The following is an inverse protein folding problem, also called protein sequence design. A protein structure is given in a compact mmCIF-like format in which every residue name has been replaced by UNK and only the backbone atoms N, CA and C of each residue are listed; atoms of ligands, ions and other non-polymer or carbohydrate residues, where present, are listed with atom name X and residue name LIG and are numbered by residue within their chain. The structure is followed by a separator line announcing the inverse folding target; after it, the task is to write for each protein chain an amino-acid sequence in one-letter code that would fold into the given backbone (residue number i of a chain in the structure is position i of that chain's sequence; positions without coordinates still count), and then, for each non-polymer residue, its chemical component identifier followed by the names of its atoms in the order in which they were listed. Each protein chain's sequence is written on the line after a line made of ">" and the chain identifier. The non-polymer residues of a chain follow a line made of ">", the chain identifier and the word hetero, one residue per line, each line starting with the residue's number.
data_IF_128709251890
#
_entry.id   IF_128709251890
#
_cell.length_a   1.000
_cell.length_b   1.000
_cell.length_c   1.000
_cell.angle_alpha   90.00
_cell.angle_beta   90.00
_cell.angle_gamma   90.00
#
_symmetry.space_group_name_H-M   'P 1'
#
loop_
_entity.id
_entity.type
_entity.pdbx_description
1 polymer ?
#
# COMPACT_ATOMS: atom_id res chain seq x y z
N UNK A 1 11.79 -3.22 -4.76
CA UNK A 1 11.25 -5.17 -4.49
C UNK A 1 11.09 -5.79 -6.09
N UNK A 2 10.75 -4.93 -7.06
CA UNK A 2 10.79 -6.23 -8.45
C UNK A 2 12.05 -6.10 -9.21
N UNK A 3 13.02 -4.94 -9.00
CA UNK A 3 14.35 -5.46 -9.26
C UNK A 3 14.86 -6.74 -8.19
N UNK A 4 14.78 -6.13 -7.27
CA UNK A 4 15.68 -7.26 -6.16
C UNK A 4 15.02 -9.18 -6.61
N UNK A 5 13.51 -8.95 -7.18
CA UNK A 5 13.06 -10.24 -7.57
C UNK A 5 13.45 -10.79 -8.87
N UNK A 6 14.07 -9.92 -9.73
CA UNK A 6 14.07 -10.30 -10.81
C UNK A 6 13.40 -9.92 -12.02
N UNK A 7 12.33 -9.11 -11.73
CA UNK A 7 11.28 -9.07 -12.16
C UNK A 7 11.61 -7.51 -13.58
N UNK A 8 11.22 -7.87 -14.51
CA UNK A 8 11.67 -6.65 -15.83
C UNK A 8 10.02 -5.65 -15.33
N UNK A 9 11.01 -4.20 -15.41
CA UNK A 9 10.28 -2.97 -14.99
C UNK A 9 10.31 -2.20 -15.74
N UNK A 10 9.00 -2.19 -16.63
CA UNK A 10 8.42 -0.47 -17.32
C UNK A 10 8.37 0.48 -16.39
N UNK A 11 8.72 1.51 -16.15
CA UNK A 11 9.09 2.70 -15.67
C UNK A 11 8.32 3.60 -16.38
N UNK A 12 7.54 4.21 -16.40
CA UNK A 12 6.55 5.28 -17.59
C UNK A 12 6.99 6.59 -16.63
N UNK A 13 7.41 8.01 -17.31
CA UNK A 13 6.67 9.13 -16.80
C UNK A 13 6.43 9.67 -18.96
N UNK A 14 5.84 10.83 -18.32
CA UNK A 14 6.07 11.63 -19.81
C UNK A 14 7.20 12.48 -19.89
N UNK A 15 7.82 13.14 -18.68
CA UNK A 15 9.43 13.93 -18.39
C UNK A 15 10.07 13.10 -18.53
N UNK A 16 11.49 12.69 -19.23
CA UNK A 16 12.25 11.68 -19.44
C UNK A 16 13.54 11.96 -18.34
N UNK A 17 13.20 13.29 -18.18
CA UNK A 17 14.02 13.88 -17.01
C UNK A 17 14.19 12.77 -15.30
N UNK A 18 12.76 12.36 -14.95
CA UNK A 18 12.96 11.37 -14.47
C UNK A 18 13.65 10.11 -14.68
N UNK A 19 13.69 9.95 -15.52
CA UNK A 19 14.89 8.73 -15.46
C UNK A 19 15.91 8.99 -14.62
N UNK A 20 16.77 9.81 -14.88
CA UNK A 20 18.29 9.78 -14.16
C UNK A 20 17.72 9.68 -12.21
N UNK A 21 16.86 10.69 -11.88
CA UNK A 21 16.01 10.43 -10.57
C UNK A 21 15.46 9.34 -9.80
N UNK A 22 14.95 8.45 -10.86
CA UNK A 22 14.75 7.45 -10.55
C UNK A 22 15.88 6.49 -10.62
N UNK A 23 16.96 6.62 -11.69
CA UNK A 23 18.00 5.62 -11.18
C UNK A 23 18.65 5.85 -10.17
N UNK A 24 18.90 7.46 -9.69
CA UNK A 24 19.69 7.45 -8.78
C UNK A 24 19.08 7.06 -7.13
N UNK A 25 17.63 7.39 -6.97
CA UNK A 25 17.08 6.75 -5.92
C UNK A 25 16.98 5.31 -5.66
N UNK A 26 16.89 4.36 -6.81
CA UNK A 26 16.90 3.18 -7.07
C UNK A 26 18.16 2.80 -6.27
N UNK A 27 19.38 3.47 -6.53
CA UNK A 27 21.14 3.30 -6.22
C UNK A 27 21.24 3.38 -4.45
N UNK A 28 20.36 4.79 -4.00
CA UNK A 28 20.38 5.21 -3.11
C UNK A 28 19.63 4.21 -2.27
N UNK A 29 18.67 3.22 -2.46
CA UNK A 29 18.42 2.62 -1.92
C UNK A 29 18.16 1.30 -1.66
N UNK A 30 19.41 1.10 -2.68
CA UNK A 30 19.33 -0.68 -2.91
C UNK A 30 20.80 -0.97 -1.09
N UNK A 31 21.20 -0.61 -0.81
CA UNK A 31 22.05 -1.03 0.78
C UNK A 31 20.73 -1.63 1.04
N UNK A 32 19.81 -0.67 1.54
CA UNK A 32 19.26 -1.92 2.44
C UNK A 32 18.12 -2.82 1.71
N UNK A 33 17.80 -2.73 0.52
CA UNK A 33 17.19 -3.74 -0.63
C UNK A 33 18.02 -5.07 0.06
N UNK A 34 19.17 -4.47 -0.87
CA UNK A 34 20.47 -5.92 -0.76
C UNK A 34 20.20 -6.74 0.68
N UNK A 35 20.34 -5.79 1.49
CA UNK A 35 20.47 -6.41 2.88
C UNK A 35 19.16 -7.49 3.40
N UNK A 36 18.05 -6.47 3.34
CA UNK A 36 16.65 -7.25 3.35
C UNK A 36 16.24 -8.40 2.84
N UNK A 37 16.94 -8.58 1.50
CA UNK A 37 16.29 -9.87 0.47
C UNK A 37 17.75 -10.57 0.20
N UNK A 38 18.90 -10.34 0.49
CA UNK A 38 20.30 -11.14 0.75
C UNK A 38 20.83 -11.19 -0.98
N UNK A 39 20.82 -9.96 -1.20
CA UNK A 39 20.78 -10.11 -2.99
C UNK A 39 22.59 -9.37 -2.77
N UNK A 40 23.00 -9.38 -4.00
CA UNK A 40 24.66 -9.53 -4.43
C UNK A 40 24.45 -7.96 -4.83
N UNK A 41 24.25 -7.98 -5.71
CA UNK A 41 24.29 -6.66 -7.47
C UNK A 41 22.36 -6.84 -7.48
N UNK A 42 22.91 -5.48 -8.22
CA UNK A 42 21.73 -4.37 -9.00
C UNK A 42 21.65 -4.56 -9.82
N UNK A 43 20.58 -5.48 -10.60
CA UNK A 43 20.36 -5.59 -12.22
C UNK A 43 19.80 -4.19 -12.82
N UNK A 44 20.31 -2.99 -13.52
CA UNK A 44 19.74 -2.26 -13.75
C UNK A 44 19.19 -2.39 -15.14
N UNK A 45 19.68 -4.07 -15.94
CA UNK A 45 19.40 -4.24 -17.30
C UNK A 45 17.66 -4.49 -17.40
N UNK A 46 17.54 -4.81 -16.12
CA UNK A 46 15.57 -5.51 -15.88
C UNK A 46 15.36 -3.89 -16.28
N UNK A 47 15.11 -2.70 -15.75
CA UNK A 47 14.82 -1.40 -15.75
C UNK A 47 14.37 -0.82 -16.95
N UNK A 48 13.46 -0.59 -17.53
CA UNK A 48 12.89 0.09 -18.69
C UNK A 48 11.88 1.15 -18.65
N UNK A 49 13.04 2.42 -19.61
CA UNK A 49 11.73 3.53 -19.06
C UNK A 49 11.30 4.17 -20.44
N UNK A 50 10.08 4.21 -19.98
CA UNK A 50 9.46 5.08 -21.39
C UNK A 50 8.81 6.15 -21.22
N UNK A 51 8.34 7.28 -21.94
CA UNK A 51 7.84 8.17 -22.43
C UNK A 51 6.50 8.18 -23.28
N UNK A 52 6.34 6.98 -23.64
CA UNK A 52 4.85 7.00 -24.21
C UNK A 52 4.33 5.64 -23.72
N UNK A 53 3.15 6.02 -23.26
CA UNK A 53 2.54 4.88 -22.06
C UNK A 53 1.92 3.31 -22.84
N UNK A 54 1.72 3.94 -23.88
CA UNK A 54 1.66 2.76 -24.84
C UNK A 54 2.49 1.24 -24.95
N UNK A 55 3.64 2.08 -25.12
CA UNK A 55 5.38 1.15 -24.78
C UNK A 55 5.41 0.26 -23.80
N UNK A 56 5.15 1.34 -22.58
CA UNK A 56 5.28 1.11 -21.14
C UNK A 56 4.18 -0.10 -20.74
N UNK A 57 3.38 -0.09 -21.68
CA UNK A 57 2.05 -1.19 -21.08
C UNK A 57 1.75 -2.35 -22.24
N UNK A 58 2.58 -2.42 -23.65
CA UNK A 58 2.68 -3.30 -24.44
C UNK A 58 2.42 -5.10 -23.69
N UNK A 59 3.41 -5.22 -22.87
CA UNK A 59 3.95 -6.04 -22.22
C UNK A 59 4.03 -6.25 -21.09
N UNK A 60 3.45 -5.82 -20.20
CA UNK A 60 3.41 -5.33 -18.67
C UNK A 60 1.88 -6.31 -18.18
N UNK A 61 2.42 -7.40 -17.65
CA UNK A 61 1.23 -8.11 -16.76
C UNK A 61 0.61 -7.85 -15.35
N UNK A 62 1.31 -6.72 -14.54
CA UNK A 62 1.19 -6.20 -13.67
C UNK A 62 1.36 -4.30 -13.76
N UNK A 63 0.63 -3.68 -14.00
CA UNK A 63 0.86 -2.35 -13.66
C UNK A 63 0.19 -1.80 -12.29
N UNK A 64 1.49 -0.81 -11.47
CA UNK A 64 0.78 0.05 -10.82
C UNK A 64 0.74 1.20 -11.29
N UNK A 65 -0.05 1.98 -10.83
CA UNK A 65 -0.34 3.62 -11.35
C UNK A 65 0.13 4.31 -10.01
N UNK A 66 0.51 5.32 -9.95
CA UNK A 66 1.44 5.76 -8.55
C UNK A 66 0.90 7.72 -8.79
N UNK A 67 0.17 7.76 -9.67
CA UNK A 67 0.10 9.43 -9.85
C UNK A 67 -0.76 9.80 -8.94
N UNK A 68 -0.65 11.28 -9.08
CA UNK A 68 -1.14 12.49 -7.70
C UNK A 68 -2.60 11.73 -7.51
N UNK A 69 -3.00 11.73 -6.16
CA UNK A 69 -4.17 11.56 -5.63
C UNK A 69 -5.19 12.39 -5.76
N UNK A 70 -5.74 11.91 -7.09
CA UNK A 70 -6.93 12.91 -7.73
C UNK A 70 -8.05 12.36 -8.56
N UNK A 71 -9.00 12.37 -7.67
CA UNK A 71 -9.86 11.29 -9.13
C UNK A 71 -9.72 11.51 -10.09
N UNK A 72 -10.00 12.63 -10.84
CA UNK A 72 -10.09 13.27 -12.50
C UNK A 72 -9.00 12.44 -13.01
N UNK A 73 -7.95 12.88 -12.38
CA UNK A 73 -6.69 12.35 -12.93
C UNK A 73 -6.06 10.67 -13.19
N UNK A 74 -6.69 10.23 -12.12
CA UNK A 74 -6.29 8.92 -11.78
C UNK A 74 -7.22 7.84 -12.69
N UNK A 75 -8.47 8.82 -12.95
CA UNK A 75 -9.69 7.78 -13.74
C UNK A 75 -9.01 8.21 -15.14
N UNK A 76 -8.79 9.32 -15.59
CA UNK A 76 -8.35 9.38 -17.00
C UNK A 76 -7.56 8.15 -17.22
N UNK A 77 -6.27 8.45 -16.31
CA UNK A 77 -5.11 7.97 -16.33
C UNK A 77 -5.63 6.20 -16.74
N UNK A 78 -6.16 5.60 -15.70
CA UNK A 78 -6.46 4.46 -15.94
C UNK A 78 -7.30 3.84 -16.92
N UNK A 79 -8.13 4.63 -17.24
CA UNK A 79 -8.96 4.42 -18.44
C UNK A 79 -7.87 4.32 -20.01
N UNK A 80 -6.90 5.28 -20.05
CA UNK A 80 -6.12 4.94 -20.90
C UNK A 80 -5.21 3.59 -20.92
N UNK A 81 -4.36 3.07 -19.16
CA UNK A 81 -4.12 2.05 -19.03
C UNK A 81 -5.13 0.49 -19.39
N UNK A 82 -6.16 1.31 -19.30
CA UNK A 82 -7.59 -0.24 -20.01
C UNK A 82 -7.71 -0.32 -21.19
N UNK A 83 -6.91 0.93 -21.95
CA UNK A 83 -6.96 0.51 -23.51
C UNK A 83 -5.92 -0.47 -23.97
N UNK A 84 -4.89 0.56 -23.33
CA UNK A 84 -3.53 -0.04 -23.96
C UNK A 84 -2.76 -1.33 -23.35
N UNK A 85 -3.00 -1.59 -22.39
CA UNK A 85 -2.62 -2.70 -21.71
C UNK A 85 -3.06 -4.33 -21.87
N UNK A 86 -2.66 -5.23 -21.69
CA UNK A 86 -3.35 -6.70 -22.00
C UNK A 86 -4.35 -6.71 -21.38
N UNK A 87 -5.58 -7.65 -22.00
CA UNK A 87 -6.80 -7.58 -21.66
C UNK A 87 -6.47 -8.49 -19.97
N UNK A 88 -5.64 -9.61 -19.74
CA UNK A 88 -5.47 -10.06 -18.74
C UNK A 88 -4.57 -9.76 -17.70
N UNK A 89 -3.43 -8.27 -17.99
CA UNK A 89 -2.74 -7.48 -17.07
C UNK A 89 -4.08 -7.12 -15.94
N UNK A 90 -3.13 -7.25 -14.70
CA UNK A 90 -3.80 -6.74 -13.32
C UNK A 90 -3.25 -4.87 -13.67
N UNK A 91 -4.19 -4.39 -12.98
CA UNK A 91 -4.29 -2.74 -12.95
C UNK A 91 -4.46 -2.36 -12.03
N UNK A 92 -3.15 -1.77 -10.83
CA UNK A 92 -3.88 -1.31 -9.13
C UNK A 92 -3.07 -0.26 -9.12
N UNK A 93 -3.88 0.81 -8.16
CA UNK A 93 -3.72 2.15 -7.83
C UNK A 93 -2.65 1.74 -6.66
N UNK A 94 -1.87 2.90 -6.59
CA UNK A 94 -1.41 2.84 -5.03
C UNK A 94 -2.21 4.35 -4.19
N UNK A 95 -3.18 4.39 -4.81
CA UNK A 95 -4.29 5.49 -4.01
C UNK A 95 -3.86 5.05 -2.64
N UNK A 96 -4.17 5.79 -1.77
CA UNK A 96 -4.56 6.28 -0.36
C UNK A 96 -5.52 5.75 0.16
N UNK A 97 -6.77 6.88 -0.23
CA UNK A 97 -8.32 6.69 0.11
C UNK A 97 -9.20 7.00 -0.95
N UNK A 98 -8.53 7.08 -2.86
CA UNK A 98 -9.88 7.02 -3.61
C UNK A 98 -10.71 5.61 -3.57
N UNK A 99 -12.15 5.79 -3.44
CA UNK A 99 -12.77 4.50 -4.16
C UNK A 99 -12.01 3.72 -5.20
N UNK A 100 -12.34 2.40 -5.04
CA UNK A 100 -12.06 1.84 -6.46
C UNK A 100 -12.65 1.63 -7.63
N UNK A 101 -13.94 1.75 -6.88
CA UNK A 101 -15.21 1.79 -7.65
C UNK A 101 -15.33 2.91 -8.72
N UNK A 102 -14.85 4.39 -8.08
CA UNK A 102 -15.00 5.13 -8.81
C UNK A 102 -13.81 6.00 -9.63
N UNK A 103 -12.56 5.56 -9.42
CA UNK A 103 -11.54 5.30 -10.01
C UNK A 103 -11.16 4.89 -11.28
N UNK A 104 -12.10 3.57 -11.55
CA UNK A 104 -12.14 2.47 -12.25
C UNK A 104 -13.29 2.80 -13.28
N UNK A 105 -14.19 3.51 -13.10
CA UNK A 105 -15.75 3.95 -13.39
C UNK A 105 -15.73 4.06 -15.19
N UNK A 106 -14.67 4.92 -16.03
CA UNK A 106 -13.89 4.58 -17.19
C UNK A 106 -13.38 3.40 -17.71
N UNK A 107 -12.54 2.39 -16.88
CA UNK A 107 -11.82 1.58 -17.30
C UNK A 107 -12.81 0.37 -18.22
N UNK A 108 -12.04 0.15 -19.11
CA UNK A 108 -13.04 -0.61 -20.69
C UNK A 108 -13.37 -1.89 -19.61
N UNK A 109 -12.06 -2.82 -18.85
CA UNK A 109 -12.42 -3.82 -18.36
C UNK A 109 -11.73 -3.53 -17.17
N UNK A 110 -13.08 -2.58 -15.70
CA UNK A 110 -12.60 -2.58 -14.43
C UNK A 110 -12.64 -3.90 -13.93
N UNK A 111 -13.11 -5.44 -14.42
CA UNK A 111 -12.76 -6.72 -13.55
C UNK A 111 -11.45 -6.92 -13.37
N UNK A 112 -10.64 -6.34 -13.42
CA UNK A 112 -8.96 -6.61 -13.38
C UNK A 112 -8.37 -5.80 -13.03
N UNK A 113 -9.12 -4.06 -12.35
CA UNK A 113 -9.04 -2.70 -11.68
C UNK A 113 -8.87 -3.33 -10.08
N UNK A 114 -7.91 -2.57 -9.65
CA UNK A 114 -8.16 -2.92 -7.69
C UNK A 114 -7.09 -1.32 -7.40
N UNK A 115 -7.15 -1.53 -6.06
CA UNK A 115 -6.29 -1.08 -5.17
C UNK A 115 -4.97 -2.12 -4.65
N UNK A 116 -3.82 -1.49 -5.24
CA UNK A 116 -2.72 -1.97 -4.09
C UNK A 116 -1.97 -0.87 -3.43
N UNK A 117 -2.48 -0.42 -2.12
CA UNK A 117 -1.84 0.35 -1.43
C UNK A 117 -0.94 -0.19 -0.70
N UNK A 118 0.46 0.27 -0.87
CA UNK A 118 1.35 0.25 -0.27
C UNK A 118 2.38 0.99 0.89
N UNK A 119 2.49 0.42 1.75
CA UNK A 119 3.03 1.26 3.11
C UNK A 119 4.83 2.04 2.55
N UNK A 120 4.68 3.57 3.03
CA UNK A 120 6.23 4.11 2.86
C UNK A 120 6.91 3.72 4.10
N UNK A 121 8.14 3.41 3.79
CA UNK A 121 8.64 3.66 2.59
C UNK A 121 8.81 1.79 1.98
N UNK A 122 7.99 1.97 0.84
CA UNK A 122 7.61 0.78 -0.07
C UNK A 122 8.73 -0.48 -0.04
N UNK A 123 10.17 0.27 -0.29
CA UNK A 123 11.51 -0.40 -0.63
C UNK A 123 11.54 -1.26 0.88
N UNK A 124 10.96 -1.06 2.29
CA UNK A 124 11.76 -1.84 3.78
C UNK A 124 10.16 -2.69 3.96
N UNK A 125 8.78 -1.69 4.03
CA UNK A 125 7.60 -1.96 4.84
C UNK A 125 7.25 -2.94 3.75
N UNK A 126 7.13 -4.39 4.05
CA UNK A 126 5.99 -5.51 3.31
C UNK A 126 4.22 -5.27 2.82
N UNK A 127 4.09 -4.42 3.95
CA UNK A 127 2.04 -4.48 3.57
C UNK A 127 2.06 -3.69 2.32
N UNK A 128 0.51 -4.39 2.15
CA UNK A 128 0.15 -3.67 0.98
C UNK A 128 -0.88 -4.43 1.14
N UNK A 129 -2.13 -3.10 1.20
CA UNK A 129 -3.75 -3.57 1.01
C UNK A 129 -4.17 -3.30 0.08
N UNK A 130 -4.82 -4.91 -0.15
CA UNK A 130 -5.55 -5.00 -1.96
C UNK A 130 -7.21 -4.78 -1.46
N UNK A 131 -7.54 -3.88 -2.08
CA UNK A 131 -9.26 -3.26 -1.88
C UNK A 131 -9.42 -3.53 -3.08
N UNK A 132 -10.33 -4.38 -3.39
CA UNK A 132 -11.46 -4.46 -4.73
C UNK A 132 -12.38 -3.34 -4.65
N UNK A 133 -13.06 -2.58 -6.23
CA UNK A 133 -14.17 -2.26 -5.91
C UNK A 133 -15.23 -3.11 -6.67
N UNK A 134 -16.50 -2.37 -6.92
CA UNK A 134 -17.27 -3.56 -7.05
C UNK A 134 -17.43 -4.27 -8.07
N UNK A 135 -17.13 -4.15 -9.21
CA UNK A 135 -16.96 -4.48 -10.38
C UNK A 135 -15.55 -5.54 -10.61
N UNK A 136 -14.24 -5.63 -9.57
CA UNK A 136 -13.48 -6.03 -9.34
C UNK A 136 -13.74 -7.95 -9.14
N UNK A 137 -12.92 -8.60 -9.90
CA UNK A 137 -13.07 -9.72 -10.10
C UNK A 137 -12.07 -10.80 -9.04
N UNK A 138 -12.44 -11.38 -8.15
CA UNK A 138 -11.82 -12.62 -7.19
C UNK A 138 -10.36 -13.02 -8.24
N UNK A 139 -10.69 -13.38 -9.61
CA UNK A 139 -9.87 -13.94 -10.26
C UNK A 139 -8.62 -12.92 -10.37
N UNK A 140 -8.75 -11.90 -10.24
CA UNK A 140 -7.74 -10.79 -10.70
C UNK A 140 -7.15 -10.45 -9.25
N UNK A 141 -8.26 -10.43 -7.88
CA UNK A 141 -7.68 -10.16 -6.14
C UNK A 141 -6.57 -11.00 -6.28
N UNK A 142 -7.15 -12.48 -6.58
CA UNK A 142 -6.06 -13.91 -6.36
C UNK A 142 -4.64 -13.49 -6.96
N UNK A 143 -4.87 -13.07 -8.43
CA UNK A 143 -3.53 -13.28 -8.88
C UNK A 143 -2.31 -11.71 -8.59
N UNK A 144 -3.07 -10.57 -7.86
CA UNK A 144 -2.86 -9.62 -7.02
C UNK A 144 -2.06 -9.73 -5.89
N UNK A 145 -2.64 -10.22 -5.07
CA UNK A 145 -2.10 -11.36 -4.02
C UNK A 145 -0.81 -12.28 -4.46
N UNK A 146 -1.04 -12.89 -5.09
CA UNK A 146 0.49 -13.61 -5.63
C UNK A 146 1.41 -12.94 -6.12
N UNK A 147 1.26 -11.80 -7.01
CA UNK A 147 1.98 -10.89 -7.48
C UNK A 147 3.06 -10.30 -6.62
N UNK A 148 2.17 -9.50 -5.41
CA UNK A 148 2.86 -9.32 -4.25
C UNK A 148 3.83 -9.94 -3.65
N UNK A 149 3.55 -11.35 -3.06
CA UNK A 149 4.04 -12.01 -2.39
C UNK A 149 5.28 -12.21 -2.90
N UNK A 150 4.99 -12.52 -4.61
CA UNK A 150 6.74 -12.86 -5.53
C UNK A 150 7.61 -11.87 -5.34
N UNK A 151 7.30 -10.50 -4.51
CA UNK A 151 8.05 -9.64 -4.29
C UNK A 151 8.70 -9.70 -2.68
N UNK A 152 8.11 -10.35 -2.54
CA UNK A 152 8.53 -10.47 -0.97
C UNK A 152 7.38 -8.99 0.11
N UNK A 153 6.41 -9.02 -0.37
CA UNK A 153 5.02 -8.18 0.39
C UNK A 153 3.95 -8.76 1.02
N UNK A 154 3.51 -8.48 2.20
CA UNK A 154 2.92 -9.23 2.67
C UNK A 154 1.11 -8.85 2.57
N UNK A 155 0.30 -9.00 1.67
CA UNK A 155 -1.28 -8.46 0.98
C UNK A 155 -2.16 -8.52 2.23
N UNK A 156 -3.05 -7.19 2.33
CA UNK A 156 -3.69 -7.06 3.32
C UNK A 156 -4.83 -7.25 2.83
N UNK A 157 -6.12 -7.98 2.89
CA UNK A 157 -7.36 -8.32 2.02
C UNK A 157 -8.36 -7.54 2.50
N UNK A 158 -8.33 -6.10 2.07
CA UNK A 158 -10.05 -5.23 2.41
C UNK A 158 -11.38 -5.94 1.70
N UNK A 159 -12.38 -6.74 2.57
CA UNK A 159 -13.17 -7.11 2.25
C UNK A 159 -14.26 -6.32 0.89
N UNK A 160 -14.19 -5.00 1.36
CA UNK A 160 -14.90 -3.86 0.81
C UNK A 160 -14.13 -2.58 0.49
N UNK A 161 -14.80 -2.01 -0.61
CA UNK A 161 -13.93 -0.33 -0.36
C UNK A 161 -14.53 0.26 0.64
N UNK A 162 -13.47 0.92 1.26
CA UNK A 162 -13.98 2.34 2.28
C UNK A 162 -12.66 3.29 1.92
N UNK A 163 -13.36 4.40 2.45
CA UNK A 163 -12.19 5.62 2.78
C UNK A 163 -11.33 5.16 2.94
N UNK A 164 -9.62 5.98 2.80
CA UNK A 164 -8.78 5.86 3.58
C UNK A 164 -8.16 4.27 4.22
N UNK A 165 -8.71 3.15 3.55
CA UNK A 165 -9.03 1.68 3.88
C UNK A 165 -8.84 1.42 5.42
N UNK A 166 -8.00 0.51 5.42
CA UNK A 166 -7.34 0.26 7.00
C UNK A 166 -6.83 0.38 8.07
N UNK A 167 -5.40 0.87 6.91
CA UNK A 167 -4.34 1.24 7.78
C UNK A 167 -4.41 2.66 7.73
N UNK A 168 -4.98 3.63 6.62
CA UNK A 168 -4.63 4.86 7.26
C UNK A 168 -5.31 5.19 7.85
N UNK A 169 -6.38 4.65 8.30
CA UNK A 169 -7.82 4.98 9.47
C UNK A 169 -7.41 4.90 10.50
N UNK A 170 -6.66 3.71 10.56
CA UNK A 170 -5.97 3.45 11.89
C UNK A 170 -5.14 4.57 12.18
N UNK A 171 -4.50 4.66 11.14
CA UNK A 171 -3.18 5.63 11.47
C UNK A 171 -4.13 7.24 12.30
N UNK A 172 -4.92 7.43 11.22
CA UNK A 172 -5.64 8.95 11.34
C UNK A 172 -6.13 8.45 13.04
N UNK A 173 -6.63 7.98 13.11
CA UNK A 173 -7.34 7.66 14.56
C UNK A 173 -6.49 8.39 15.84
N UNK A 174 -5.02 7.30 15.54
CA UNK A 174 -4.34 7.55 16.90
C UNK A 174 -3.74 9.49 16.30
N UNK A 175 -3.41 9.64 15.33
CA UNK A 175 -2.79 10.90 14.90
C UNK A 175 -4.09 12.35 15.22
N UNK A 176 -5.58 12.10 15.10
CA UNK A 176 -6.46 12.81 15.36
C UNK A 176 -6.49 12.74 17.24
N UNK A 177 -5.99 11.61 17.63
CA UNK A 177 -6.51 11.74 19.09
C UNK A 177 -5.14 12.51 19.86
N UNK A 178 -3.91 12.31 19.52
CA UNK A 178 -2.73 12.69 19.34
C UNK A 178 -2.79 14.46 19.32
N UNK A 179 -3.29 15.21 18.22
CA UNK A 179 -4.04 16.16 18.05
C UNK A 179 -4.74 16.60 19.16
N UNK A 180 -5.29 16.25 19.44
CA UNK A 180 -6.70 16.27 20.48
C UNK A 180 -5.92 17.02 21.52
N UNK A 181 -4.96 15.50 22.51
CA UNK A 181 -3.95 15.78 23.42
C UNK A 181 -3.32 16.93 23.56
N UNK A 182 -2.40 17.40 22.38
CA UNK A 182 -1.68 18.69 22.54
C UNK A 182 -2.59 19.84 22.38
N UNK A 183 -3.66 19.95 21.65
CA UNK A 183 -4.32 21.07 22.34
C UNK A 183 -5.13 21.33 23.21
N UNK A 184 -5.09 20.34 23.78
CA UNK A 184 -5.57 20.53 25.26
C UNK A 184 -4.64 20.54 26.34
N UNK A 185 -3.72 20.86 25.84
CA UNK A 185 -2.31 20.72 26.90
C UNK A 185 -2.05 19.74 27.41
N UNK A 186 -1.86 18.93 27.21
CA UNK A 186 -1.99 17.89 28.44
C UNK A 186 -0.85 17.24 28.22
N UNK A 187 -0.15 17.21 26.74
CA UNK A 187 1.03 16.56 26.73
C UNK A 187 1.82 17.24 25.40
N UNK A 188 3.18 17.00 25.23
CA UNK A 188 4.06 18.10 23.73
C UNK A 188 3.89 16.28 22.75
N UNK A 189 4.15 16.97 21.47
CA UNK A 189 4.51 16.01 20.63
C UNK A 189 5.80 15.13 20.92
N UNK A 190 6.50 15.18 21.75
CA UNK A 190 7.87 14.65 22.22
C UNK A 190 7.25 13.49 22.96
N UNK A 191 6.39 13.91 24.00
CA UNK A 191 5.80 13.23 25.02
C UNK A 191 5.01 12.01 24.27
N UNK A 192 4.32 12.19 23.45
CA UNK A 192 3.60 11.45 22.65
C UNK A 192 4.17 10.40 21.50
N UNK A 193 5.18 10.98 21.02
CA UNK A 193 6.18 10.46 19.65
C UNK A 193 6.86 9.23 21.16
N UNK A 194 7.35 9.24 22.03
CA UNK A 194 8.11 8.34 23.19
C UNK A 194 6.65 7.39 23.64
N UNK A 195 5.79 7.92 24.08
CA UNK A 195 4.50 7.11 24.52
C UNK A 195 4.43 5.93 23.41
N UNK A 196 4.25 6.22 22.26
CA UNK A 196 4.37 5.42 21.49
C UNK A 196 5.48 4.64 21.24
N UNK A 197 6.71 5.32 20.64
CA UNK A 197 8.11 4.39 20.69
C UNK A 197 8.47 3.45 21.62
N UNK A 198 8.42 3.84 23.25
CA UNK A 198 8.55 3.06 23.82
C UNK A 198 7.80 2.18 24.68
N UNK A 199 6.48 2.05 24.13
CA UNK A 199 5.33 1.65 24.73
C UNK A 199 4.70 0.80 23.73
N UNK A 200 3.23 0.94 23.30
CA UNK A 200 2.46 -0.13 22.53
C UNK A 200 3.33 -0.13 20.98
N UNK A 201 3.99 0.46 20.57
CA UNK A 201 5.05 0.53 19.17
C UNK A 201 6.08 -0.72 19.24
N UNK A 202 6.37 -0.68 20.41
CA UNK A 202 7.22 -2.02 20.74
C UNK A 202 6.72 -3.12 20.14
N UNK A 203 5.59 -3.60 20.49
CA UNK A 203 4.90 -4.95 20.32
C UNK A 203 4.37 -4.73 18.87
N UNK A 204 3.60 -3.54 18.74
CA UNK A 204 2.80 -4.05 17.38
C UNK A 204 3.41 -4.13 16.25
N UNK A 205 5.17 -4.19 16.53
CA UNK A 205 5.92 -4.93 15.60
C UNK A 205 5.54 -6.56 15.76
N UNK A 206 5.33 -6.81 16.54
CA UNK A 206 5.06 -8.34 16.82
C UNK A 206 3.78 -8.79 16.84
N UNK A 207 3.11 -8.04 17.15
CA UNK A 207 1.61 -8.70 17.36
C UNK A 207 0.23 -6.96 17.24
N UNK A 208 -0.53 -7.68 16.17
CA UNK A 208 -1.41 -6.06 16.56
C UNK A 208 -2.30 -5.98 17.27
N UNK A 209 -3.01 -5.30 17.42
CA UNK A 209 -3.91 -4.79 18.63
C UNK A 209 -4.80 -5.82 19.45
N UNK A 210 -5.79 -5.78 18.36
CA UNK A 210 -6.30 -7.30 18.54
C UNK A 210 -5.99 -8.62 19.42
N UNK A 211 -4.95 -8.80 19.11
CA UNK A 211 -4.09 -10.12 20.08
C UNK A 211 -3.52 -9.70 20.94
N UNK A 212 -2.81 -8.19 20.97
CA UNK A 212 -2.73 -7.63 22.07
C UNK A 212 -3.58 -7.98 23.06
N UNK A 213 -4.71 -7.32 23.09
CA UNK A 213 -6.38 -7.19 23.96
C UNK A 213 -6.50 -8.65 24.38
N UNK A 214 -6.71 -9.83 23.33
CA UNK A 214 -6.89 -10.93 23.02
C UNK A 214 -6.01 -11.70 24.41
N UNK A 215 -4.63 -11.44 24.40
CA UNK A 215 -4.01 -12.07 25.13
C UNK A 215 -4.18 -11.58 26.82
N UNK A 216 -4.34 -10.11 26.78
CA UNK A 216 -4.09 -9.30 27.72
C UNK A 216 -5.59 -9.97 29.10
N UNK A 217 -6.13 -10.55 27.96
CA UNK A 217 -7.96 -10.82 28.51
C UNK A 217 -7.73 -12.47 29.09
N UNK A 218 -6.60 -12.79 29.25
CA UNK A 218 -6.25 -14.34 29.82
C UNK A 218 -7.20 -15.21 29.25
N UNK A 219 -7.47 -16.35 30.26
CA UNK A 219 -8.19 -17.47 29.89
C UNK A 219 -9.85 -17.53 29.10
N UNK A 220 -10.24 -16.27 29.17
CA UNK A 220 -11.57 -15.47 28.59
C UNK A 220 -10.90 -14.87 27.51
N UNK A 221 -9.89 -14.26 27.41
CA UNK A 221 -9.68 -13.56 25.74
C UNK A 221 -10.27 -12.40 25.64
N UNK A 222 -10.49 -11.66 24.49
CA UNK A 222 -11.12 -10.65 24.12
C UNK A 222 -12.47 -10.44 24.56
N UNK A 223 -13.61 -11.22 24.83
CA UNK A 223 -14.57 -11.29 26.20
C UNK A 223 -14.29 -10.85 27.26
N UNK A 224 -13.22 -10.80 27.71
CA UNK A 224 -13.22 -10.65 29.15
C UNK A 224 -12.95 -8.87 28.93
N UNK A 225 -11.87 -8.33 27.76
CA UNK A 225 -11.07 -7.15 27.70
C UNK A 225 -12.48 -6.12 27.33
N UNK A 226 -13.56 -6.79 26.35
CA UNK A 226 -14.92 -5.94 25.95
C UNK A 226 -15.95 -5.96 27.69
N UNK A 227 -15.70 -6.17 28.32
CA UNK A 227 -16.97 -7.19 29.61
C UNK A 227 -16.02 -5.60 30.52
N UNK A 228 -14.63 -5.55 30.77
CA UNK A 228 -13.93 -4.81 31.27
C UNK A 228 -14.03 -3.27 31.01
N UNK A 229 -13.64 -3.01 29.48
CA UNK A 229 -12.80 -1.88 29.22
C UNK A 229 -14.00 -1.23 28.61
N UNK A 230 -14.95 -1.45 27.39
CA UNK A 230 -15.56 -2.05 26.32
C UNK A 230 -16.94 -0.59 27.14
N UNK A 231 -17.26 -0.55 28.27
CA UNK A 231 -18.12 0.20 28.48
C UNK A 231 -17.33 1.60 28.40
N UNK A 232 -16.39 1.80 28.78
CA UNK A 232 -15.41 3.50 28.91
C UNK A 232 -15.35 3.72 27.96
N UNK A 233 -15.49 2.39 26.19
CA UNK A 233 -14.90 3.06 24.88
C UNK A 233 -16.16 4.11 24.44
N UNK A 234 -15.59 5.42 24.15
CA UNK A 234 -16.93 5.93 23.46
C UNK A 234 -16.56 6.00 21.91
N UNK A 235 -17.96 5.35 21.22
CA UNK A 235 -17.29 5.41 20.04
C UNK A 235 -18.05 6.58 19.00
#
# INVERSE_FOLDING_TARGET
>A
RCLAHNKIVYAFDKDPKLKTSLVTEIKRTWPYVKKLFNKKKLNLKNLKYFTAIEDALKDADFIQECATENYSLKTNLISSIGKYSKKNSIIASSSSGLLPTRIYSKCKNPKRGLIGHPFNPVYLLPAVEIVPGKKTSMKFVNKAKKFYQSISMNPIMVKNELPGYLSDRLQEALWREGLHIINEGFATTKDLDRAIEDGPGLRWSLMGTFLTFHLAGGKSGMKHMLEQFGPALKL
#
